data_IF_586805495939
#
_entry.id   IF_586805495939
#
_cell.length_a   1.000
_cell.length_b   1.000
_cell.length_c   1.000
_cell.angle_alpha   90.00
_cell.angle_beta   90.00
_cell.angle_gamma   90.00
#
_symmetry.space_group_name_H-M   'P 1'
#
loop_
_entity.id
_entity.type
_entity.pdbx_description
1 polymer ?
#
# COMPACT_ATOMS: atom_id res chain seq x y z
N UNK A 1 43.72 0.75 -36.51
CA UNK A 1 43.20 -0.27 -37.26
C UNK A 1 42.63 -0.14 -38.12
N UNK A 2 41.85 0.56 -37.87
CA UNK A 2 40.96 0.85 -39.59
C UNK A 2 42.12 1.39 -40.68
N UNK A 3 43.03 2.29 -40.61
CA UNK A 3 43.92 2.47 -41.64
C UNK A 3 44.62 1.31 -42.28
N UNK A 4 45.32 0.33 -41.40
CA UNK A 4 46.02 -0.73 -41.29
C UNK A 4 44.98 -2.23 -42.53
N UNK A 5 44.07 -1.65 -41.93
CA UNK A 5 43.02 -3.06 -42.50
C UNK A 5 42.38 -2.19 -43.90
N UNK A 6 42.57 -1.17 -43.95
CA UNK A 6 41.98 -0.37 -44.99
C UNK A 6 43.04 -1.17 -46.16
N UNK A 7 44.75 -0.41 -45.97
CA UNK A 7 46.10 -0.82 -46.67
C UNK A 7 45.83 -2.31 -47.31
N UNK A 8 45.62 -3.65 -46.65
CA UNK A 8 45.30 -4.50 -47.01
C UNK A 8 44.59 -5.54 -48.03
N UNK A 9 43.08 -4.15 -47.99
CA UNK A 9 42.21 -4.25 -49.24
C UNK A 9 40.94 -4.92 -48.46
N UNK A 10 40.54 -4.88 -47.38
CA UNK A 10 39.80 -5.02 -46.30
C UNK A 10 38.45 -4.14 -46.78
N UNK A 11 37.45 -4.59 -47.06
CA UNK A 11 36.22 -3.34 -47.25
C UNK A 11 35.87 -2.78 -45.85
N UNK A 12 36.63 -1.98 -45.00
CA UNK A 12 36.00 -1.27 -43.56
C UNK A 12 34.97 -1.02 -43.58
N UNK A 13 34.24 -0.15 -44.39
CA UNK A 13 33.26 0.49 -44.80
C UNK A 13 32.15 -0.50 -44.83
N UNK A 14 32.07 -1.91 -45.42
CA UNK A 14 30.59 -2.31 -45.28
C UNK A 14 30.94 -3.46 -44.22
N UNK A 15 32.30 -3.52 -43.33
CA UNK A 15 31.93 -4.14 -41.99
C UNK A 15 31.47 -2.98 -40.58
N UNK A 16 31.85 -2.14 -40.91
CA UNK A 16 31.43 -0.77 -40.33
C UNK A 16 30.24 -1.00 -40.08
N UNK A 17 29.45 -0.84 -41.54
CA UNK A 17 27.84 -0.14 -41.62
C UNK A 17 27.27 -1.87 -40.81
N UNK A 18 27.52 -2.64 -41.48
CA UNK A 18 27.22 -4.00 -40.73
C UNK A 18 27.40 -4.77 -38.81
N UNK A 19 28.51 -4.34 -38.47
CA UNK A 19 28.43 -3.80 -37.07
C UNK A 19 27.38 -2.65 -36.54
N UNK A 20 27.64 -1.55 -37.28
CA UNK A 20 26.27 -0.46 -36.81
C UNK A 20 25.00 -1.11 -37.06
N UNK A 21 24.38 -2.19 -38.09
CA UNK A 21 23.50 -2.88 -37.96
C UNK A 21 22.62 -3.43 -36.51
N UNK A 22 24.19 -4.28 -36.76
CA UNK A 22 24.42 -5.38 -35.63
C UNK A 22 23.88 -4.41 -34.31
N UNK A 23 24.55 -3.86 -34.15
CA UNK A 23 24.44 -2.65 -33.15
C UNK A 23 23.04 -2.54 -32.45
N UNK A 24 22.75 -1.95 -33.41
CA UNK A 24 21.32 -1.75 -33.21
C UNK A 24 20.10 -2.73 -32.99
N UNK A 25 20.10 -3.69 -33.46
CA UNK A 25 19.51 -5.01 -33.24
C UNK A 25 19.96 -5.52 -32.15
N UNK A 26 21.22 -5.47 -31.34
CA UNK A 26 21.52 -6.25 -30.25
C UNK A 26 20.63 -4.82 -29.14
N UNK A 27 20.86 -3.87 -29.17
CA UNK A 27 20.61 -3.07 -28.50
C UNK A 27 18.69 -2.82 -28.30
N UNK A 28 17.95 -3.18 -29.60
CA UNK A 28 16.68 -3.14 -29.21
C UNK A 28 16.76 -4.64 -28.33
N UNK A 29 17.17 -5.42 -29.05
CA UNK A 29 17.10 -6.77 -27.93
C UNK A 29 16.91 -6.56 -26.56
N UNK A 30 18.15 -5.70 -26.26
CA UNK A 30 18.68 -5.60 -24.98
C UNK A 30 17.97 -4.55 -24.04
N UNK A 31 16.99 -3.90 -24.80
CA UNK A 31 16.32 -2.46 -23.93
C UNK A 31 15.64 -2.75 -22.93
N UNK A 32 14.84 -4.13 -22.61
CA UNK A 32 13.88 -4.12 -21.60
C UNK A 32 15.31 -4.52 -20.50
N UNK A 33 16.18 -5.44 -20.54
CA UNK A 33 17.23 -5.69 -19.76
C UNK A 33 17.54 -4.60 -18.73
N UNK A 34 18.19 -3.47 -19.98
CA UNK A 34 18.97 -2.22 -19.35
C UNK A 34 17.70 -1.42 -18.28
N UNK A 35 16.88 -1.07 -19.41
CA UNK A 35 15.44 -0.40 -18.72
C UNK A 35 15.05 -1.13 -17.12
N UNK A 36 15.27 -2.39 -16.83
CA UNK A 36 15.36 -3.42 -16.14
C UNK A 36 16.26 -2.82 -14.75
N UNK A 37 17.48 -2.58 -15.00
CA UNK A 37 18.45 -2.54 -14.45
C UNK A 37 18.53 -1.60 -14.25
N UNK A 38 18.43 0.03 -14.50
CA UNK A 38 18.04 0.92 -14.32
C UNK A 38 17.47 1.88 -13.65
N UNK A 39 15.87 1.24 -13.95
CA UNK A 39 14.78 1.48 -12.84
C UNK A 39 15.21 0.80 -11.41
N UNK A 40 15.75 -1.08 -11.52
CA UNK A 40 15.88 -1.09 -9.97
C UNK A 40 17.04 -0.46 -9.41
N UNK A 41 17.81 0.22 -9.83
CA UNK A 41 19.24 0.97 -9.07
C UNK A 41 18.42 2.31 -8.54
N UNK A 42 17.60 2.93 -9.46
CA UNK A 42 16.75 4.07 -8.77
C UNK A 42 15.95 3.48 -7.44
N UNK A 43 15.04 2.68 -7.96
CA UNK A 43 14.08 1.95 -6.59
C UNK A 43 14.92 1.84 -5.51
N UNK A 44 16.28 1.26 -5.54
CA UNK A 44 17.31 1.22 -4.70
C UNK A 44 17.64 2.46 -3.81
N UNK A 45 18.31 3.72 -4.83
CA UNK A 45 18.67 4.42 -4.41
C UNK A 45 17.82 5.79 -3.36
N UNK A 46 16.68 5.79 -4.58
CA UNK A 46 15.69 6.80 -4.20
C UNK A 46 14.73 5.50 -3.00
N UNK A 47 15.15 4.78 -2.45
CA UNK A 47 14.29 4.52 -1.41
C UNK A 47 13.05 4.41 -1.53
N UNK A 48 12.33 4.19 -2.53
CA UNK A 48 11.14 3.95 -2.57
C UNK A 48 10.05 2.88 -1.77
N UNK A 49 10.99 1.69 -1.69
CA UNK A 49 10.38 0.38 -0.89
C UNK A 49 11.68 0.06 -0.72
N UNK A 50 11.16 -0.96 0.76
CA UNK A 50 12.51 -1.67 1.39
C UNK A 50 11.62 -2.72 1.32
N UNK A 51 12.49 -4.46 1.93
CA UNK A 51 11.99 -5.50 1.99
C UNK A 51 11.06 -5.24 3.27
N UNK A 52 10.13 -5.76 3.31
CA UNK A 52 9.08 -5.54 4.40
C UNK A 52 8.06 -4.93 4.23
N UNK A 53 8.55 -3.77 3.08
CA UNK A 53 7.34 -2.78 2.68
C UNK A 53 6.19 -3.52 2.72
N UNK A 54 4.80 -3.45 2.96
CA UNK A 54 3.65 -3.82 2.36
C UNK A 54 3.73 -2.64 1.07
N UNK A 55 3.50 -2.83 -0.28
CA UNK A 55 2.98 -1.80 -0.85
C UNK A 55 2.32 -2.17 -2.02
N UNK A 56 1.67 -1.48 -3.05
CA UNK A 56 0.77 -2.27 -4.02
C UNK A 56 1.51 -1.68 -5.54
N UNK A 57 1.47 -2.27 -6.48
CA UNK A 57 2.43 -2.40 -7.38
C UNK A 57 1.25 -2.93 -9.26
N UNK A 58 0.95 -1.62 -9.44
CA UNK A 58 -0.15 -2.41 -10.35
C UNK A 58 -1.44 -2.93 -9.61
N UNK A 59 -1.50 -3.81 -9.71
CA UNK A 59 -2.53 -4.92 -9.36
C UNK A 59 -1.88 -5.60 -8.47
N UNK A 60 -0.94 -5.57 -8.22
CA UNK A 60 -0.04 -6.71 -7.15
C UNK A 60 -0.26 -6.11 -5.69
N UNK A 61 -0.82 -6.25 -4.49
CA UNK A 61 -0.76 -5.96 -3.43
C UNK A 61 -0.22 -7.16 -2.08
N UNK A 62 1.06 -6.71 -1.49
CA UNK A 62 1.87 -7.67 -0.80
C UNK A 62 2.79 -6.79 -0.36
N UNK A 63 3.71 -7.77 0.48
CA UNK A 63 5.25 -7.64 1.44
C UNK A 63 6.13 -7.61 0.48
N UNK A 64 6.53 -7.14 0.51
CA UNK A 64 7.82 -6.71 -0.61
C UNK A 64 8.92 -7.77 0.15
N UNK A 65 9.29 -9.18 -0.66
CA UNK A 65 10.14 -9.99 -0.05
C UNK A 65 11.92 -10.09 -0.96
N UNK A 66 12.19 -8.86 -1.45
CA UNK A 66 13.33 -9.29 -2.07
C UNK A 66 13.04 -7.99 -3.22
N UNK A 67 14.00 -7.28 -3.45
CA UNK A 67 14.82 -6.11 -4.49
C UNK A 67 15.88 -6.83 -4.74
N UNK A 68 15.83 -6.93 -6.49
CA UNK A 68 16.87 -7.30 -7.00
C UNK A 68 16.77 -6.25 -8.49
N UNK A 69 18.51 -5.88 -9.01
CA UNK A 69 18.70 -5.41 -9.75
C UNK A 69 17.48 -5.35 -11.20
N UNK A 70 16.89 -6.97 -11.25
CA UNK A 70 16.11 -6.80 -12.22
C UNK A 70 14.52 -6.66 -12.30
N UNK A 71 14.56 -7.34 -11.07
CA UNK A 71 13.07 -7.78 -10.41
C UNK A 71 12.63 -7.37 -8.68
N UNK A 72 11.20 -6.80 -8.76
CA UNK A 72 11.24 -6.80 -7.04
C UNK A 72 10.38 -8.05 -7.09
N UNK A 73 10.00 -8.51 -5.62
CA UNK A 73 9.68 -9.87 -5.26
C UNK A 73 8.54 -9.15 -4.55
N UNK A 74 7.31 -9.66 -4.42
CA UNK A 74 6.14 -9.58 -3.89
C UNK A 74 5.67 -10.40 -3.00
N UNK A 75 5.47 -10.61 -1.78
CA UNK A 75 4.34 -11.60 -1.73
C UNK A 75 3.30 -11.26 -1.37
N UNK A 76 2.06 -11.77 -1.86
CA UNK A 76 0.88 -11.50 -1.63
C UNK A 76 -0.01 -12.00 -0.07
N UNK A 77 -1.09 -11.47 -0.08
CA UNK A 77 -1.66 -12.32 1.70
C UNK A 77 -2.02 -13.36 1.55
N UNK A 78 -2.50 -14.19 0.08
CA UNK A 78 -2.46 -15.23 0.55
C UNK A 78 -1.67 -16.58 -0.24
N UNK A 79 0.02 -15.66 -0.08
CA UNK A 79 1.20 -16.54 -0.21
C UNK A 79 2.37 -16.43 -1.34
N UNK A 80 1.14 -16.19 -2.16
CA UNK A 80 1.47 -16.07 -3.62
C UNK A 80 2.97 -15.08 -3.77
N UNK A 81 3.80 -15.77 -4.36
CA UNK A 81 5.00 -14.79 -4.61
C UNK A 81 5.17 -14.57 -5.78
N UNK A 82 5.13 -12.97 -6.44
CA UNK A 82 4.86 -12.02 -7.64
C UNK A 82 6.60 -12.04 -7.98
N UNK A 83 6.84 -12.06 -8.79
CA UNK A 83 7.87 -11.60 -9.44
C UNK A 83 7.95 -10.28 -10.78
N UNK A 84 8.17 -9.08 -10.32
CA UNK A 84 7.82 -7.86 -10.91
C UNK A 84 9.41 -7.43 -11.72
N UNK A 85 9.14 -7.37 -13.24
CA UNK A 85 10.28 -6.75 -13.45
C UNK A 85 10.43 -5.26 -13.56
N UNK A 86 11.40 -4.67 -13.27
CA UNK A 86 11.87 -3.31 -12.62
C UNK A 86 10.88 -2.29 -13.65
N UNK A 87 11.36 -2.58 -14.68
CA UNK A 87 10.99 -1.44 -15.79
C UNK A 87 9.44 -1.61 -15.43
N UNK A 88 8.51 -2.50 -15.16
CA UNK A 88 6.86 -2.09 -14.83
C UNK A 88 6.51 -1.85 -13.71
N UNK A 89 7.67 -1.21 -13.08
CA UNK A 89 7.24 -0.74 -11.65
C UNK A 89 7.09 0.91 -12.10
N UNK A 90 6.10 1.60 -12.46
CA UNK A 90 5.66 2.78 -12.99
C UNK A 90 4.88 3.39 -11.46
N UNK A 91 4.79 2.87 -10.59
CA UNK A 91 3.90 3.99 -9.55
C UNK A 91 4.05 2.73 -8.38
N UNK A 92 4.02 3.23 -7.42
CA UNK A 92 4.47 2.68 -5.79
C UNK A 92 3.64 3.40 -4.60
N UNK A 93 2.62 2.28 -4.59
CA UNK A 93 2.17 2.59 -3.18
C UNK A 93 2.61 1.82 -2.10
N UNK A 94 3.49 2.87 -1.60
CA UNK A 94 4.13 2.06 -0.30
C UNK A 94 2.75 2.36 1.06
N UNK A 95 2.27 1.27 1.46
CA UNK A 95 1.40 1.19 2.82
C UNK A 95 2.23 1.37 3.94
N UNK A 96 3.29 1.10 3.83
CA UNK A 96 4.28 0.56 5.18
C UNK A 96 4.19 2.64 5.82
N UNK A 97 4.80 3.15 5.10
CA UNK A 97 5.72 4.46 5.31
C UNK A 97 4.91 5.32 5.65
N UNK A 98 3.23 5.92 5.51
CA UNK A 98 2.86 6.59 5.88
C UNK A 98 1.61 6.37 7.35
N UNK A 99 1.39 7.52 7.59
CA UNK A 99 0.92 7.15 8.76
C UNK A 99 -1.13 6.86 8.02
N UNK A 100 -1.93 5.48 8.53
CA UNK A 100 -2.84 4.91 8.15
C UNK A 100 -3.99 5.44 8.88
N UNK A 101 -4.82 5.76 7.86
CA UNK A 101 -6.63 6.32 8.44
C UNK A 101 -7.43 5.52 8.50
N UNK A 102 -7.86 4.77 9.25
CA UNK A 102 -8.96 3.80 9.96
C UNK A 102 -10.37 4.32 10.66
N UNK A 103 -11.59 3.69 10.25
CA UNK A 103 -12.64 4.22 10.91
C UNK A 103 -13.20 2.76 11.90
N UNK A 104 -13.73 3.52 12.60
CA UNK A 104 -14.62 1.89 13.39
C UNK A 104 -15.91 2.19 13.33
N UNK A 105 -16.77 2.06 12.37
CA UNK A 105 -18.48 2.51 12.10
C UNK A 105 -19.27 1.30 13.21
N UNK A 106 -20.03 2.21 13.87
CA UNK A 106 -20.97 1.05 14.84
C UNK A 106 -22.52 1.29 14.13
N UNK A 107 -22.81 0.19 13.97
CA UNK A 107 -24.42 0.37 13.35
C UNK A 107 -25.25 1.11 14.39
N UNK A 108 -26.28 2.39 13.73
CA UNK A 108 -27.20 2.36 14.69
C UNK A 108 -28.42 2.80 13.82
N UNK A 109 -28.93 2.75 14.50
CA UNK A 109 -30.70 3.17 14.12
C UNK A 109 -31.20 4.86 13.60
N UNK A 110 -32.34 5.02 13.27
CA UNK A 110 -32.36 6.14 13.37
C UNK A 110 -33.05 6.93 14.55
N UNK A 111 -33.36 6.21 15.43
CA UNK A 111 -34.11 6.37 17.35
C UNK A 111 -32.77 7.09 17.95
N UNK A 112 -31.37 5.99 17.75
CA UNK A 112 -30.50 5.82 19.01
C UNK A 112 -30.17 7.30 19.45
N UNK A 113 -30.18 7.05 20.65
CA UNK A 113 -29.54 8.66 21.23
C UNK A 113 -28.22 8.55 21.41
N UNK A 114 -27.87 9.73 20.27
CA UNK A 114 -26.58 9.89 19.91
C UNK A 114 -25.61 10.72 20.31
N UNK A 115 -26.12 11.21 21.52
CA UNK A 115 -25.50 12.16 23.12
C UNK A 115 -24.85 11.54 23.94
N UNK A 116 -25.53 10.30 24.37
CA UNK A 116 -25.06 9.13 25.17
C UNK A 116 -24.20 8.08 24.30
N UNK A 117 -24.63 7.56 23.05
CA UNK A 117 -23.57 7.13 22.55
C UNK A 117 -22.19 7.92 22.60
N UNK A 118 -22.31 9.18 22.11
CA UNK A 118 -21.01 9.77 22.41
C UNK A 118 -20.58 9.78 23.59
N UNK A 119 -21.22 9.99 24.55
CA UNK A 119 -20.59 10.17 26.57
C UNK A 119 -19.67 8.59 26.28
N UNK A 120 -20.35 7.43 26.17
CA UNK A 120 -19.86 6.29 26.42
C UNK A 120 -18.79 5.94 25.76
N UNK A 121 -18.37 6.20 24.08
CA UNK A 121 -17.21 6.35 23.36
C UNK A 121 -16.51 6.93 23.80
N UNK A 122 -16.53 8.18 24.55
CA UNK A 122 -15.54 9.17 24.66
C UNK A 122 -14.75 8.28 26.28
N UNK A 123 -15.96 7.64 27.10
CA UNK A 123 -15.20 7.33 27.93
C UNK A 123 -14.60 5.90 27.53
N UNK A 124 -14.43 5.57 26.41
CA UNK A 124 -14.22 4.19 25.93
C UNK A 124 -12.35 4.54 25.42
N UNK A 125 -12.79 5.80 24.83
CA UNK A 125 -11.34 6.49 23.91
C UNK A 125 -10.47 6.64 25.49
N UNK A 126 -11.06 7.23 26.10
CA UNK A 126 -10.02 7.79 27.40
C UNK A 126 -9.60 6.52 28.11
N UNK A 127 -10.05 5.12 28.19
CA UNK A 127 -9.78 4.15 29.21
C UNK A 127 -8.76 3.40 27.87
N UNK A 128 -8.95 3.32 26.54
CA UNK A 128 -7.92 2.48 25.63
C UNK A 128 -6.45 3.79 25.09
N UNK A 129 -6.72 4.87 25.88
CA UNK A 129 -5.30 5.71 25.58
C UNK A 129 -5.04 5.90 27.20
N UNK A 130 -5.41 6.05 27.80
CA UNK A 130 -4.57 5.50 29.31
C UNK A 130 -4.01 4.10 28.99
N UNK A 131 -4.11 2.86 28.30
CA UNK A 131 -3.80 1.45 28.33
C UNK A 131 -2.76 1.66 27.43
N UNK A 132 -2.25 2.36 26.74
CA UNK A 132 -1.33 2.73 25.71
C UNK A 132 -1.23 2.34 24.30
N UNK A 133 -2.76 1.93 24.37
CA UNK A 133 -3.56 0.98 22.70
C UNK A 133 -3.17 1.80 21.15
N UNK A 134 -2.92 3.48 21.63
CA UNK A 134 -2.63 3.96 20.37
C UNK A 134 -1.28 4.14 20.42
N UNK A 135 -0.53 4.00 21.12
CA UNK A 135 1.15 3.97 21.00
C UNK A 135 1.24 5.73 20.95
N UNK A 136 2.26 5.87 19.99
CA UNK A 136 2.94 7.16 19.37
C UNK A 136 1.34 8.26 18.37
N UNK A 137 -0.09 7.57 17.89
CA UNK A 137 -1.08 7.87 17.51
C UNK A 137 -1.91 8.89 17.89
N UNK A 138 -2.34 9.92 17.28
CA UNK A 138 -3.41 10.59 17.95
C UNK A 138 -4.09 10.14 18.41
N UNK A 139 -5.29 10.26 19.23
CA UNK A 139 -5.98 9.89 19.50
C UNK A 139 -7.27 9.63 19.15
N UNK A 140 -7.92 8.65 19.32
CA UNK A 140 -9.24 8.62 18.30
C UNK A 140 -10.15 9.82 18.19
N UNK A 141 -10.54 10.76 16.57
CA UNK A 141 -11.63 10.93 16.97
C UNK A 141 -13.09 10.47 16.39
N UNK A 142 -13.69 11.41 17.26
CA UNK A 142 -15.43 10.93 17.36
C UNK A 142 -16.02 12.10 16.09
N UNK A 143 -16.16 11.25 14.95
CA UNK A 143 -17.02 12.07 13.70
C UNK A 143 -18.22 11.98 13.91
N UNK A 144 -19.02 11.22 14.85
CA UNK A 144 -20.59 11.35 14.61
C UNK A 144 -20.85 10.32 13.56
N UNK A 145 -22.58 10.84 13.61
CA UNK A 145 -24.15 9.63 12.99
C UNK A 145 -23.35 9.96 11.18
N UNK A 146 -22.86 8.84 10.78
CA UNK A 146 -22.39 9.03 9.01
C UNK A 146 -23.44 8.47 8.65
N UNK A 147 -23.98 8.55 7.10
CA UNK A 147 -24.69 7.00 6.37
C UNK A 147 -23.64 7.18 5.55
N UNK A 148 -23.83 5.66 5.40
CA UNK A 148 -23.29 4.49 4.20
C UNK A 148 -24.37 4.65 3.38
N UNK A 149 -23.54 5.06 1.68
CA UNK A 149 -24.34 4.98 0.99
C UNK A 149 -24.79 3.97 0.29
N UNK A 150 -26.06 3.34 -0.23
CA UNK A 150 -26.26 2.25 -1.17
C UNK A 150 -25.27 1.54 -2.30
N UNK A 151 -24.68 0.54 -1.89
CA UNK A 151 -23.97 -0.20 -3.01
C UNK A 151 -25.04 -1.15 -3.84
N UNK A 152 -24.66 -1.45 -5.03
CA UNK A 152 -25.32 -2.72 -6.06
C UNK A 152 -25.24 -4.12 -4.82
N UNK A 153 -24.55 -3.99 -3.64
CA UNK A 153 -24.83 -5.37 -3.01
C UNK A 153 -24.89 -5.09 -1.64
N UNK A 154 -25.36 -3.57 -1.16
CA UNK A 154 -25.50 -2.78 0.32
C UNK A 154 -26.65 -2.23 0.45
N UNK A 155 -27.97 -1.99 1.37
CA UNK A 155 -28.66 -1.22 1.15
C UNK A 155 -27.59 0.07 2.20
N UNK A 156 -28.33 1.29 2.38
CA UNK A 156 -27.55 2.46 2.88
C UNK A 156 -27.97 2.05 4.64
N UNK A 157 -26.87 2.64 5.24
CA UNK A 157 -26.63 2.42 6.52
C UNK A 157 -26.03 3.06 7.04
N UNK A 158 -26.91 3.82 8.38
CA UNK A 158 -26.48 4.65 9.12
C UNK A 158 -25.52 3.88 10.28
N UNK A 159 -24.35 4.86 10.20
CA UNK A 159 -23.53 4.36 11.10
C UNK A 159 -22.66 5.62 12.23
N UNK A 160 -22.40 4.83 13.46
CA UNK A 160 -21.68 6.35 14.39
C UNK A 160 -20.30 6.03 13.97
N UNK A 161 -19.36 7.07 13.74
CA UNK A 161 -18.18 6.86 13.34
C UNK A 161 -16.81 7.36 13.93
N UNK A 162 -16.08 6.48 14.16
CA UNK A 162 -15.16 6.96 15.37
C UNK A 162 -13.82 6.73 14.17
N UNK A 163 -12.87 7.85 13.89
CA UNK A 163 -11.59 7.39 13.27
C UNK A 163 -10.44 7.43 13.96
N UNK A 164 -9.92 6.49 13.46
CA UNK A 164 -8.27 6.17 13.98
C UNK A 164 -7.45 6.60 12.88
N UNK A 165 -6.01 6.84 14.17
CA UNK A 165 -4.61 6.66 13.12
C UNK A 165 -3.62 5.50 13.77
N UNK A 166 -3.40 5.01 12.85
CA UNK A 166 -2.66 3.59 12.92
C UNK A 166 -1.55 3.03 12.06
N UNK A 167 -0.95 2.34 12.21
CA UNK A 167 0.12 1.63 11.04
C UNK A 167 -0.96 0.63 9.78
N UNK A 168 -0.83 0.49 8.96
CA UNK A 168 -1.38 -0.54 8.39
C UNK A 168 -1.17 -1.88 8.67
N UNK A 169 -0.29 -2.34 9.44
CA UNK A 169 -0.58 -3.72 9.95
C UNK A 169 -0.94 -3.80 11.32
N UNK A 170 -1.09 -2.56 11.85
CA UNK A 170 -2.02 -3.01 13.11
C UNK A 170 -3.24 -2.46 12.85
N UNK A 171 -3.78 -1.96 11.58
CA UNK A 171 -5.01 -1.21 11.71
C UNK A 171 -6.23 -2.45 11.63
N UNK A 172 -6.35 -3.79 11.02
CA UNK A 172 -7.41 -4.77 11.32
C UNK A 172 -7.21 -5.22 13.17
N UNK A 173 -6.51 -5.23 13.65
CA UNK A 173 -6.43 -5.60 14.92
C UNK A 173 -7.12 -4.27 15.69
N UNK A 174 -6.57 -3.47 15.40
CA UNK A 174 -6.75 -2.33 16.30
C UNK A 174 -8.78 -1.45 16.15
N UNK A 175 -8.53 -1.14 15.14
CA UNK A 175 -10.45 -1.88 14.77
C UNK A 175 -11.15 -2.33 15.10
N UNK A 176 -10.98 -3.82 15.26
CA UNK A 176 -11.32 -5.16 15.47
C UNK A 176 -11.60 -4.57 17.69
N UNK A 177 -10.02 -4.44 18.13
CA UNK A 177 -10.16 -4.51 19.43
C UNK A 177 -11.29 -2.73 20.15
N UNK A 178 -11.04 -1.88 18.61
CA UNK A 178 -12.21 -0.92 19.19
C UNK A 178 -13.56 -1.45 19.30
N UNK A 179 -13.53 -1.99 18.30
CA UNK A 179 -14.88 -2.05 17.98
C UNK A 179 -15.57 -2.66 19.04
N UNK A 180 -14.95 -4.05 19.37
CA UNK A 180 -15.54 -4.84 20.69
C UNK A 180 -15.91 -3.81 21.77
N UNK A 181 -14.66 -3.40 22.00
CA UNK A 181 -14.62 -2.34 23.45
C UNK A 181 -15.73 -1.22 23.52
N UNK A 182 -16.75 -0.42 22.39
CA UNK A 182 -17.00 0.31 22.06
C UNK A 182 -18.84 -0.69 22.28
N UNK A 183 -18.91 -1.31 21.61
CA UNK A 183 -20.14 -2.81 22.01
C UNK A 183 -20.10 -2.72 23.10
N UNK A 184 -19.15 -3.39 23.64
CA UNK A 184 -19.48 -3.97 25.08
C UNK A 184 -19.68 -2.73 26.13
N UNK A 185 -19.04 -1.54 25.92
CA UNK A 185 -19.59 -0.17 27.00
C UNK A 185 -21.12 0.10 26.13
N UNK A 186 -21.58 0.58 25.59
CA UNK A 186 -22.56 0.38 24.85
C UNK A 186 -23.85 -0.59 25.37
N UNK A 187 -23.36 -1.71 25.44
CA UNK A 187 -24.31 -2.82 25.91
C UNK A 187 -24.20 -2.93 27.56
N UNK A 188 -23.12 -2.40 28.52
CA UNK A 188 -23.41 -2.42 29.92
C UNK A 188 -23.90 -0.77 30.18
N UNK A 189 -23.97 -0.12 29.07
CA UNK A 189 -24.89 0.93 29.81
C UNK A 189 -26.26 1.00 29.32
N UNK A 190 -26.69 -0.06 28.86
CA UNK A 190 -28.24 -0.28 28.03
C UNK A 190 -28.38 0.70 26.85
N UNK A 191 -27.46 1.06 26.61
CA UNK A 191 -28.23 2.33 24.99
C UNK A 191 -28.39 1.49 23.89
N UNK A 192 -29.59 2.03 23.28
CA UNK A 192 -30.23 1.21 22.37
C UNK A 192 -29.39 1.64 21.26
N UNK A 193 -29.16 0.65 20.15
CA UNK A 193 -28.79 1.32 19.17
C UNK A 193 -29.70 1.13 17.75
N UNK A 194 -30.60 0.92 17.58
CA UNK A 194 -31.92 0.68 17.05
C UNK A 194 -32.99 2.12 16.95
#
# INVERSE_FOLDING_TARGET
>A
LYALLSLIGVPVGTLVASAGIFSIALGLGAQGFVSDMVNGFFILLEKQLDVGDVVVIGTVKGTVSGIGLRTTRVTSADGTLNYIPNRNITTVSNLSRSTWHASVDIPIGPNAPLDEIKKVIAAVNQKLITQGKFGKHPAPKIVGPVTIPATASAKASLVYRVALTTTYDAEYQLTSDCLAAYLTALNNAHVSLD
#
